data_IF_900913277515
#
_entry.id   IF_900913277515
#
_cell.length_a   1.000
_cell.length_b   1.000
_cell.length_c   1.000
_cell.angle_alpha   90.00
_cell.angle_beta   90.00
_cell.angle_gamma   90.00
#
_symmetry.space_group_name_H-M   'P 1'
#
loop_
_entity.id
_entity.type
_entity.pdbx_description
1 polymer ?
#
# COMPACT_ATOMS: atom_id res chain seq x y z
N UNK A 1 11.46 19.25 -19.46
CA UNK A 1 11.81 17.30 -19.12
C UNK A 1 11.72 17.07 -17.52
N UNK A 2 10.96 16.23 -17.35
CA UNK A 2 10.42 16.14 -15.96
C UNK A 2 12.17 15.31 -15.08
N UNK A 3 12.65 15.83 -14.21
CA UNK A 3 13.67 15.29 -13.41
C UNK A 3 13.00 14.33 -13.15
N UNK A 4 13.00 13.21 -12.81
CA UNK A 4 12.28 12.15 -11.76
C UNK A 4 13.75 11.99 -10.78
N UNK A 5 14.89 12.11 -10.76
CA UNK A 5 16.21 12.28 -9.88
C UNK A 5 16.08 12.73 -9.10
N UNK A 6 15.29 14.40 -9.49
CA UNK A 6 15.07 15.28 -8.16
C UNK A 6 13.62 15.34 -7.78
N UNK A 7 12.56 14.43 -8.44
CA UNK A 7 11.28 14.68 -7.88
C UNK A 7 10.82 13.49 -6.84
N UNK A 8 11.92 12.41 -6.94
CA UNK A 8 11.44 11.19 -5.97
C UNK A 8 11.84 11.03 -4.72
N UNK A 9 13.28 11.59 -4.54
CA UNK A 9 13.66 11.91 -2.91
C UNK A 9 13.04 13.05 -2.61
N UNK A 10 12.18 14.02 -3.19
CA UNK A 10 11.06 14.66 -2.61
C UNK A 10 10.08 14.79 -2.29
N UNK A 11 9.18 13.61 -2.91
CA UNK A 11 8.34 12.59 -2.16
C UNK A 11 8.13 11.70 -1.51
N UNK A 12 9.48 11.27 -1.21
CA UNK A 12 9.97 10.19 0.44
C UNK A 12 10.08 10.89 1.40
N UNK A 13 10.95 12.56 1.02
CA UNK A 13 11.45 12.78 2.38
C UNK A 13 10.03 13.31 2.89
N UNK A 14 9.09 14.08 2.01
CA UNK A 14 8.16 14.10 2.36
C UNK A 14 6.59 13.51 2.73
N UNK A 15 6.59 12.05 2.20
CA UNK A 15 5.77 11.31 2.92
C UNK A 15 6.70 10.87 4.73
N UNK A 16 8.23 11.11 4.93
CA UNK A 16 8.54 10.61 6.27
C UNK A 16 8.44 11.77 6.93
N UNK A 17 8.31 12.83 6.27
CA UNK A 17 8.05 14.09 7.14
C UNK A 17 6.53 14.62 7.94
N UNK A 18 5.84 13.92 7.31
CA UNK A 18 4.10 13.71 7.09
C UNK A 18 3.85 12.33 8.31
N UNK A 19 4.65 11.31 8.02
CA UNK A 19 4.61 10.43 8.89
C UNK A 19 4.93 11.03 10.78
N UNK A 20 5.88 11.09 10.67
CA UNK A 20 6.54 12.43 12.34
C UNK A 20 5.45 12.68 12.79
N UNK A 21 4.68 13.35 11.84
CA UNK A 21 3.95 14.33 12.37
C UNK A 21 2.31 13.72 12.76
N UNK A 22 2.36 12.53 11.83
CA UNK A 22 1.15 11.89 11.94
C UNK A 22 1.40 10.32 11.46
N UNK A 23 1.75 9.73 12.93
CA UNK A 23 2.11 8.31 12.82
C UNK A 23 0.94 6.94 12.13
N UNK A 24 -0.20 7.81 12.36
CA UNK A 24 -1.16 7.25 11.66
C UNK A 24 -1.62 6.93 10.26
N UNK A 25 -0.40 7.95 9.69
CA UNK A 25 -0.89 7.91 7.92
C UNK A 25 -0.49 6.64 7.41
N UNK A 26 -0.08 5.82 7.93
CA UNK A 26 0.69 4.23 7.39
C UNK A 26 0.12 3.21 8.27
N UNK A 27 -0.11 1.97 8.33
CA UNK A 27 -0.28 0.67 9.06
C UNK A 27 -1.57 0.30 9.53
N UNK A 28 -2.57 1.71 9.89
CA UNK A 28 -3.68 1.17 10.64
C UNK A 28 -4.47 1.22 9.53
N UNK A 29 -5.33 -0.06 9.55
CA UNK A 29 -6.48 -0.85 8.73
C UNK A 29 -7.95 0.19 8.60
N UNK A 30 -8.24 0.96 7.89
CA UNK A 30 -9.28 1.46 7.66
C UNK A 30 -9.23 3.14 8.23
N UNK A 31 -8.33 3.63 8.02
CA UNK A 31 -7.42 4.98 8.16
C UNK A 31 -6.68 5.76 7.24
N UNK A 32 -5.42 4.61 7.66
CA UNK A 32 -4.41 4.68 6.69
C UNK A 32 -4.22 5.20 5.30
N UNK A 33 -3.36 6.01 4.64
CA UNK A 33 -3.35 6.17 3.17
C UNK A 33 -3.01 4.47 2.24
N UNK A 34 -1.51 3.94 3.06
CA UNK A 34 -1.29 2.77 2.92
C UNK A 34 -1.27 1.75 4.04
N UNK A 35 -1.24 0.53 3.95
CA UNK A 35 -0.98 -0.44 4.92
C UNK A 35 0.25 -1.70 4.07
N UNK A 36 1.04 -2.11 4.82
CA UNK A 36 1.85 -2.70 4.80
C UNK A 36 1.19 -4.41 5.21
N UNK A 37 0.61 -4.91 3.44
CA UNK A 37 0.42 -6.17 3.50
C UNK A 37 1.43 -7.34 3.68
N UNK A 38 2.43 -7.29 3.19
CA UNK A 38 3.73 -8.45 3.68
C UNK A 38 5.47 -7.39 3.67
N UNK A 39 6.13 -7.95 3.86
CA UNK A 39 7.84 -7.60 3.88
C UNK A 39 7.90 -6.63 2.67
N UNK A 40 7.24 -6.81 1.47
CA UNK A 40 7.83 -6.49 0.06
C UNK A 40 6.91 -4.91 -0.37
N UNK A 41 5.36 -5.11 0.13
CA UNK A 41 4.17 -4.35 -0.45
C UNK A 41 3.27 -3.93 0.42
N UNK A 42 3.25 -2.26 0.32
CA UNK A 42 2.50 -1.70 0.57
C UNK A 42 1.05 -2.05 -0.23
N UNK A 43 -0.06 -2.00 0.13
CA UNK A 43 -1.41 -1.46 -0.33
C UNK A 43 -1.90 0.05 -0.22
N UNK A 44 -1.99 1.16 -1.28
CA UNK A 44 -1.91 2.26 -1.11
C UNK A 44 -3.32 2.84 -2.10
N UNK A 45 -4.06 3.21 -1.18
CA UNK A 45 -5.64 3.98 -1.44
C UNK A 45 -5.34 4.70 -2.97
N UNK A 46 -6.14 4.76 -3.70
CA UNK A 46 -5.95 5.40 -5.18
C UNK A 46 -7.39 6.19 -4.91
N UNK A 47 -7.25 7.47 -5.71
CA UNK A 47 -6.14 7.96 -5.92
C UNK A 47 -4.96 8.83 -4.62
N UNK A 48 -5.40 8.53 -3.35
CA UNK A 48 -5.45 9.59 -2.25
C UNK A 48 -4.31 9.38 -1.94
N UNK A 49 -3.32 8.35 -1.98
CA UNK A 49 -1.88 8.44 -2.07
C UNK A 49 -1.36 8.92 -2.68
N UNK A 50 -1.04 8.98 -3.92
CA UNK A 50 -0.30 10.10 -4.73
C UNK A 50 -1.01 11.47 -4.77
N UNK A 51 -2.35 11.49 -4.70
CA UNK A 51 -2.41 13.20 -4.30
C UNK A 51 -2.16 13.69 -3.18
N UNK A 52 -1.83 12.92 -2.34
CA UNK A 52 -1.01 13.59 -0.78
C UNK A 52 0.17 13.68 -0.94
N UNK A 53 1.03 13.05 -1.15
CA UNK A 53 2.17 12.82 -1.76
C UNK A 53 2.56 13.62 -2.65
N UNK A 54 1.87 14.23 -3.98
CA UNK A 54 2.15 14.94 -4.84
C UNK A 54 1.92 16.68 -3.91
N UNK A 55 0.84 16.42 -3.29
CA UNK A 55 0.65 18.11 -2.10
C UNK A 55 1.68 18.21 -1.42
N UNK A 56 2.29 17.16 -0.40
CA UNK A 56 3.53 17.69 0.37
C UNK A 56 4.98 17.99 0.02
N UNK A 57 5.25 17.24 -1.50
CA UNK A 57 6.05 17.17 -2.07
C UNK A 57 6.32 18.80 -3.19
N UNK A 58 4.88 19.10 -3.11
CA UNK A 58 5.11 20.59 -3.89
C UNK A 58 5.24 20.25 -5.38
N UNK A 59 4.51 19.30 -5.66
CA UNK A 59 4.43 18.89 -7.00
C UNK A 59 3.33 18.70 -7.64
N UNK A 60 2.37 18.56 -9.02
CA UNK A 60 1.68 18.41 -8.98
C UNK A 60 1.25 17.08 -9.72
N UNK A 61 0.09 16.33 -9.25
CA UNK A 61 -0.44 15.05 -9.43
C UNK A 61 0.15 14.00 -10.15
N UNK A 62 -0.45 14.52 -11.16
CA UNK A 62 0.43 14.09 -12.65
C UNK A 62 2.04 13.48 -12.49
N UNK A 63 2.64 14.63 -12.25
CA UNK A 63 3.71 14.69 -12.23
C UNK A 63 4.85 13.79 -11.29
N UNK A 64 3.89 13.23 -10.00
CA UNK A 64 3.97 12.38 -9.08
C UNK A 64 3.49 11.04 -9.54
N UNK A 65 2.34 11.24 -10.32
CA UNK A 65 2.39 9.74 -10.55
C UNK A 65 2.94 9.01 -11.28
N UNK A 66 3.46 10.04 -12.66
CA UNK A 66 4.20 9.47 -13.68
C UNK A 66 5.94 9.06 -12.83
N UNK A 67 6.40 9.89 -12.22
CA UNK A 67 7.26 9.74 -11.18
C UNK A 67 7.34 8.19 -10.76
N UNK A 68 6.25 8.21 -10.06
CA UNK A 68 6.43 6.63 -8.91
C UNK A 68 6.09 5.96 -9.93
N UNK A 69 5.81 5.73 -11.32
CA UNK A 69 5.30 4.48 -12.02
C UNK A 69 6.55 4.26 -13.12
N UNK A 70 7.68 5.74 -13.84
CA UNK A 70 8.50 5.54 -14.18
C UNK A 70 10.14 5.09 -13.27
N UNK A 71 9.87 5.05 -11.83
CA UNK A 71 10.89 4.57 -10.50
C UNK A 71 10.51 3.47 -10.28
N UNK A 72 9.41 2.71 -10.58
CA UNK A 72 9.27 1.45 -9.67
C UNK A 72 8.24 1.67 -8.89
N UNK A 73 8.33 2.84 -7.88
CA UNK A 73 7.26 3.26 -6.95
C UNK A 73 5.95 3.03 -6.76
N UNK A 74 5.41 2.76 -7.86
CA UNK A 74 3.88 2.49 -8.21
C UNK A 74 4.11 1.39 -9.10
N UNK A 75 3.83 0.15 -8.30
CA UNK A 75 3.53 -1.08 -9.32
C UNK A 75 2.57 -1.43 -10.17
N UNK A 76 2.75 -1.26 -11.64
CA UNK A 76 1.78 -1.28 -12.52
C UNK A 76 1.95 -3.18 -13.01
N UNK A 77 0.83 -3.68 -13.47
CA UNK A 77 0.53 -4.99 -14.02
C UNK A 77 1.21 -4.97 -15.25
N UNK A 78 1.03 -6.48 -16.15
CA UNK A 78 0.89 -6.70 -17.66
C UNK A 78 0.75 -5.09 -18.46
N UNK A 79 1.64 -5.06 -19.69
CA UNK A 79 1.40 -3.78 -20.45
C UNK A 79 1.74 -2.27 -19.97
N UNK A 80 2.03 -2.14 -18.34
CA UNK A 80 1.73 -1.40 -17.80
C UNK A 80 0.41 -0.80 -16.98
N UNK A 81 -0.18 -1.56 -17.46
CA UNK A 81 -1.90 -1.30 -16.73
C UNK A 81 -1.56 -1.62 -14.84
N UNK A 82 -2.38 -0.52 -14.58
CA UNK A 82 -2.77 -0.38 -13.07
C UNK A 82 -3.84 -1.70 -12.55
N UNK A 83 -4.22 -2.19 -11.36
CA UNK A 83 -4.97 -3.38 -11.00
C UNK A 83 -6.45 -2.89 -11.72
N UNK A 84 -6.64 -4.12 -12.21
CA UNK A 84 -8.51 -3.28 -12.86
C UNK A 84 -9.18 -3.98 -11.31
N UNK A 85 -9.91 -2.51 -11.57
CA UNK A 85 -11.19 -3.00 -10.55
C UNK A 85 -10.85 -3.00 -8.96
N UNK A 86 -11.66 -2.74 -8.10
CA UNK A 86 -11.73 -2.81 -6.67
C UNK A 86 -10.85 -4.01 -6.25
N UNK A 87 -10.01 -3.85 -4.94
CA UNK A 87 -9.35 -4.92 -4.00
C UNK A 87 -10.30 -5.16 -2.75
N UNK A 88 -10.39 -6.92 -2.52
CA UNK A 88 -11.09 -6.95 -1.60
C UNK A 88 -9.98 -7.12 -0.54
N UNK A 89 -10.84 -6.30 0.95
CA UNK A 89 -9.77 -6.73 1.54
C UNK A 89 -10.40 -6.60 2.86
N UNK A 90 -9.76 -7.12 4.20
CA UNK A 90 -10.35 -7.42 5.61
C UNK A 90 -9.29 -6.56 6.49
N UNK A 91 -9.85 -6.02 7.17
CA UNK A 91 -9.57 -5.86 8.51
C UNK A 91 -9.61 -6.64 9.67
N UNK A 92 -8.06 -7.10 10.06
CA UNK A 92 -8.22 -7.85 11.74
C UNK A 92 -9.49 -7.66 12.23
N UNK A 93 -10.24 -8.86 12.87
CA UNK A 93 -10.93 -8.74 13.92
C UNK A 93 -12.39 -8.67 13.55
N UNK A 94 -12.84 -7.68 12.08
CA UNK A 94 -14.01 -7.78 11.81
C UNK A 94 -15.23 -8.69 10.79
N UNK A 95 -14.17 -9.57 10.45
CA UNK A 95 -14.68 -9.81 9.08
C UNK A 95 -14.91 -9.28 7.76
N UNK A 96 -15.23 -8.20 8.10
CA UNK A 96 -16.25 -7.46 6.85
C UNK A 96 -15.00 -7.42 5.88
N UNK A 97 -15.50 -7.75 4.70
CA UNK A 97 -15.18 -7.22 3.38
C UNK A 97 -15.22 -5.91 2.81
N UNK A 98 -13.86 -5.15 3.13
CA UNK A 98 -13.95 -3.81 2.32
C UNK A 98 -13.44 -3.88 1.06
N UNK A 99 -14.15 -2.86 0.13
CA UNK A 99 -13.47 -2.58 -1.36
C UNK A 99 -13.01 -1.85 -1.52
N UNK A 100 -11.36 -1.55 -2.17
CA UNK A 100 -10.78 -0.76 -1.86
C UNK A 100 -10.10 -0.39 -3.40
N UNK A 101 -10.27 0.95 -4.28
CA UNK A 101 -9.18 0.58 -5.53
C UNK A 101 -7.77 1.39 -4.58
N UNK A 102 -7.00 0.60 -5.27
CA UNK A 102 -5.72 0.84 -4.89
C UNK A 102 -4.61 0.24 -5.77
N UNK A 103 -3.13 1.15 -5.42
CA UNK A 103 -2.15 0.35 -6.33
C UNK A 103 -1.35 0.13 -5.28
N UNK A 104 -0.01 -0.91 -5.81
CA UNK A 104 0.78 -1.40 -4.87
C UNK A 104 2.05 -0.59 -4.99
N UNK A 105 2.82 -0.78 -3.56
CA UNK A 105 3.71 0.82 -3.43
C UNK A 105 4.93 -0.70 -3.11
N UNK A 106 6.14 -0.86 -3.44
CA UNK A 106 7.39 -1.54 -2.73
C UNK A 106 7.61 -0.83 -1.49
N UNK A 107 7.80 -1.77 -0.16
CA UNK A 107 7.54 -1.21 1.02
C UNK A 107 9.33 -0.84 1.64
N UNK A 108 10.22 -1.36 0.82
CA UNK A 108 11.41 -0.52 0.67
C UNK A 108 11.39 1.21 0.30
N UNK A 109 10.25 1.77 -0.38
CA UNK A 109 10.40 2.97 -0.79
C UNK A 109 9.63 3.79 0.42
N UNK A 110 8.37 3.12 1.24
CA UNK A 110 7.91 3.82 2.29
C UNK A 110 8.57 3.32 3.64
N UNK A 111 9.07 2.77 3.97
CA UNK A 111 9.79 1.68 4.83
C UNK A 111 11.48 3.12 5.11
N UNK A 112 11.83 3.29 3.87
CA UNK A 112 12.96 4.26 3.87
C UNK A 112 12.55 5.65 3.98
N UNK A 113 11.19 5.89 3.98
CA UNK A 113 11.00 7.51 4.05
C UNK A 113 10.43 7.43 4.84
N UNK A 114 9.92 6.67 6.20
CA UNK A 114 9.61 6.81 7.67
C UNK A 114 10.75 6.23 8.35
N UNK A 115 12.17 5.55 8.14
CA UNK A 115 13.16 5.24 8.70
C UNK A 115 14.04 6.89 8.64
N UNK A 116 14.28 7.30 7.43
CA UNK A 116 15.25 8.15 7.12
C UNK A 116 14.96 9.69 7.31
N UNK A 117 13.06 9.73 7.43
CA UNK A 117 12.90 11.41 7.35
C UNK A 117 11.35 11.27 8.16
N UNK A 118 10.90 10.04 9.08
CA UNK A 118 9.88 9.59 9.77
C UNK A 118 10.37 9.46 11.14
N UNK A 119 11.80 9.34 11.57
CA UNK A 119 12.36 9.29 13.01
C UNK A 119 11.65 7.67 13.86
N UNK A 120 11.45 6.32 12.35
CA UNK A 120 11.19 5.28 13.13
C UNK A 120 12.79 4.81 13.54
N UNK A 121 12.64 3.44 14.24
CA UNK A 121 14.04 2.87 14.36
C UNK A 121 14.46 1.83 13.41
N UNK A 122 13.09 1.33 12.34
CA UNK A 122 13.38 0.85 11.40
C UNK A 122 11.68 0.74 10.29
N UNK A 123 11.86 -0.18 9.41
CA UNK A 123 11.25 -0.47 8.64
C UNK A 123 9.70 -0.67 9.65
N UNK A 124 8.57 -0.17 8.77
CA UNK A 124 7.42 -0.67 9.72
C UNK A 124 6.28 -2.01 9.61
N UNK A 125 6.14 -2.67 10.97
CA UNK A 125 5.74 -3.61 10.79
C UNK A 125 4.63 -4.14 9.90
N UNK A 126 4.59 -5.91 9.35
CA UNK A 126 3.38 -5.75 8.27
C UNK A 126 2.11 -5.85 9.50
N UNK A 127 1.40 -4.67 8.71
CA UNK A 127 -0.36 -4.51 9.33
C UNK A 127 -1.51 -5.72 9.91
N UNK A 128 -2.09 -5.23 10.43
CA UNK A 128 -3.26 -6.42 10.35
C UNK A 128 -4.21 -6.53 9.17
N UNK A 129 -4.43 -5.35 7.79
CA UNK A 129 -4.70 -5.34 6.58
C UNK A 129 -4.54 -6.78 6.21
N UNK A 130 -5.64 -7.55 5.66
CA UNK A 130 -5.41 -8.55 4.51
C UNK A 130 -6.04 -8.89 3.61
N UNK A 131 -5.60 -9.13 2.34
CA UNK A 131 -6.50 -9.00 1.16
C UNK A 131 -7.24 -10.39 1.12
N UNK A 132 -8.25 -10.18 0.34
CA UNK A 132 -9.06 -12.03 0.63
C UNK A 132 -8.79 -12.81 -0.22
N UNK A 133 -8.74 -14.06 0.17
CA UNK A 133 -8.35 -14.99 -0.96
C UNK A 133 -8.35 -15.04 -2.14
N UNK A 134 -9.88 -14.80 -2.21
CA UNK A 134 -10.73 -14.78 -3.90
C UNK A 134 -9.48 -13.93 -4.72
N UNK A 135 -8.97 -13.18 -3.99
CA UNK A 135 -8.37 -12.20 -4.88
C UNK A 135 -7.35 -12.63 -5.34
N UNK A 136 -6.57 -13.83 -4.56
CA UNK A 136 -4.76 -14.37 -5.13
C UNK A 136 -4.54 -14.65 -6.68
N UNK A 137 -5.35 -15.48 -7.41
CA UNK A 137 -5.16 -15.51 -8.91
C UNK A 137 -5.49 -13.86 -9.93
N UNK A 138 -6.59 -13.16 -9.62
CA UNK A 138 -6.17 -12.10 -10.04
C UNK A 138 -4.77 -10.98 -9.70
N UNK A 139 -4.50 -11.48 -8.20
CA UNK A 139 -3.23 -10.77 -7.83
C UNK A 139 -1.67 -11.44 -8.70
N UNK A 140 -2.02 -12.43 -8.38
CA UNK A 140 -0.84 -13.55 -9.37
C UNK A 140 -1.03 -13.12 -11.16
N UNK A 141 -1.96 -12.70 -11.62
CA UNK A 141 -2.06 -12.71 -12.90
C UNK A 141 -1.35 -10.87 -12.91
N UNK A 142 -2.05 -10.29 -12.07
CA UNK A 142 -1.28 -8.84 -11.99
C UNK A 142 0.67 -8.70 -11.60
N UNK A 143 1.02 -9.58 -10.49
CA UNK A 143 2.72 -9.49 -10.97
C UNK A 143 2.99 -10.38 -11.30
N UNK A 144 2.55 -11.67 -12.53
CA UNK A 144 3.36 -11.96 -13.26
C UNK A 144 4.35 -11.39 -14.13
N UNK A 145 5.47 -12.54 -13.73
CA UNK A 145 7.09 -11.95 -14.32
C UNK A 145 7.54 -10.77 -13.32
N UNK A 146 6.82 -11.13 -12.15
CA UNK A 146 7.46 -10.20 -10.94
C UNK A 146 7.43 -11.00 -9.78
N UNK A 147 8.29 -10.42 -8.44
CA UNK A 147 8.32 -10.49 -7.33
C UNK A 147 6.45 -10.71 -7.07
N UNK A 148 5.97 -12.10 -6.50
CA UNK A 148 4.32 -12.29 -6.19
C UNK A 148 4.49 -11.67 -4.41
N UNK A 149 3.19 -11.24 -4.42
CA UNK A 149 2.22 -10.77 -3.18
C UNK A 149 2.71 -12.06 -2.48
N UNK A 150 2.99 -12.49 -0.87
CA UNK A 150 3.67 -13.11 -0.62
C UNK A 150 2.00 -13.60 0.00
N UNK A 151 1.72 -14.95 0.71
CA UNK A 151 0.77 -15.85 1.27
C UNK A 151 -0.07 -14.99 2.66
N UNK A 152 1.16 -14.73 3.48
CA UNK A 152 0.86 -14.05 4.53
C UNK A 152 0.03 -12.87 4.15
N UNK A 153 -0.08 -12.29 3.18
CA UNK A 153 -1.02 -11.29 2.62
C UNK A 153 -2.40 -11.19 2.57
N UNK A 154 -2.68 -12.75 2.50
CA UNK A 154 -4.09 -13.44 2.02
C UNK A 154 -4.75 -13.69 3.28
N UNK A 155 -6.46 -13.67 3.72
CA UNK A 155 -6.82 -14.32 4.71
C UNK A 155 -8.45 -14.73 3.58
N UNK A 156 -8.84 -15.95 4.13
CA UNK A 156 -10.61 -15.68 4.02
C UNK A 156 -11.63 -14.66 4.93
N UNK A 157 -12.04 -14.75 4.80
CA UNK A 157 -13.76 -13.75 5.20
C UNK A 157 -13.88 -14.88 6.18
N UNK A 158 -13.94 -15.04 7.07
CA UNK A 158 -14.17 -15.99 8.33
C UNK A 158 -15.86 -16.10 8.47
N UNK A 159 -16.59 -16.64 8.40
CA UNK A 159 -17.93 -17.18 8.29
C UNK A 159 -17.87 -17.69 9.53
N UNK A 160 -17.62 -16.99 11.01
CA UNK A 160 -17.90 -18.12 12.07
C UNK A 160 -19.78 -17.84 12.58
N UNK A 161 -20.35 -18.63 12.37
CA UNK A 161 -21.26 -19.05 13.75
C UNK A 161 -20.22 -19.25 15.21
N UNK A 162 -21.02 -18.17 15.42
CA UNK A 162 -20.13 -18.41 17.14
C UNK A 162 -20.42 -20.26 17.29
N UNK A 163 -19.16 -21.04 17.84
CA UNK A 163 -19.71 -22.21 18.44
C UNK A 163 -20.21 -21.96 19.63
N UNK A 164 -20.91 -22.80 20.69
CA UNK A 164 -21.92 -22.78 21.24
C UNK A 164 -20.93 -23.76 22.03
N UNK A 165 -20.27 -23.07 23.03
CA UNK A 165 -19.82 -23.79 23.97
C UNK A 165 -20.52 -23.02 25.60
N UNK A 166 -21.65 -23.27 25.65
CA UNK A 166 -22.33 -23.51 26.80
C UNK A 166 -21.77 -24.63 27.55
N UNK A 167 -21.26 -25.06 29.06
CA UNK A 167 -20.99 -25.65 29.54
C UNK A 167 -22.54 -26.35 30.77
#
# INVERSE_FOLDING_TARGET
MIDYAEILPRIEKALGERHRVNPDLFNVPGSSLACKVDPFLYVALRPAFVAFAAKWAGVSHAVAEETLMRTGNLLLGPDRARLGGPLDVLADDSGRVMRLTVDFIPAEFIDRAVVLYGGEPGPLPVSRLRVHVREKERLSAFFAGRTPIMDLAFAPSEHTPADVKAP
#
